data_IF_330959281387
#
_entry.id   IF_330959281387
#
_cell.length_a   1.000
_cell.length_b   1.000
_cell.length_c   1.000
_cell.angle_alpha   90.00
_cell.angle_beta   90.00
_cell.angle_gamma   90.00
#
_symmetry.space_group_name_H-M   'P 1'
#
loop_
_entity.id
_entity.type
_entity.pdbx_description
1 polymer ?
#
# COMPACT_ATOMS: atom_id res chain seq x y z
N UNK A 1 5.07 5.72 -0.62
CA UNK A 1 3.94 5.05 -0.50
C UNK A 1 2.42 6.76 -0.14
N UNK A 2 1.84 6.69 -0.39
CA UNK A 2 0.02 7.94 -0.39
C UNK A 2 0.76 8.94 0.47
N UNK A 3 2.07 9.85 0.00
CA UNK A 3 2.84 11.16 -0.12
C UNK A 3 3.43 10.90 1.23
N UNK A 4 4.09 9.56 1.39
CA UNK A 4 4.98 9.37 2.80
C UNK A 4 6.43 8.78 2.50
N UNK A 5 7.33 9.14 2.45
CA UNK A 5 8.65 8.72 2.24
C UNK A 5 9.13 7.90 3.15
N UNK A 6 9.37 6.36 3.44
CA UNK A 6 9.87 5.80 4.77
C UNK A 6 10.95 6.26 4.84
N UNK A 7 11.53 6.49 6.11
CA UNK A 7 12.61 6.71 7.17
C UNK A 7 13.23 5.43 8.07
N UNK A 8 14.14 4.77 8.03
CA UNK A 8 14.83 3.82 8.68
C UNK A 8 14.65 4.50 9.82
N UNK A 9 14.04 3.48 11.01
CA UNK A 9 13.66 3.87 12.53
C UNK A 9 15.23 3.57 12.81
N UNK A 10 16.01 4.42 14.10
CA UNK A 10 16.99 4.24 14.66
C UNK A 10 17.16 2.73 15.70
N UNK A 11 16.28 2.18 16.04
CA UNK A 11 16.43 0.55 15.99
C UNK A 11 14.74 -0.38 15.14
N UNK A 12 15.26 -1.75 15.52
CA UNK A 12 14.67 -2.51 14.98
C UNK A 12 13.22 -2.68 15.50
N UNK A 13 11.90 -2.60 14.60
CA UNK A 13 10.41 -2.12 14.12
C UNK A 13 9.91 -4.12 15.32
N UNK A 14 10.73 -4.67 15.25
CA UNK A 14 10.33 -6.51 15.67
C UNK A 14 10.97 -6.24 17.16
N UNK A 15 12.19 -6.24 17.43
CA UNK A 15 12.46 -6.78 18.70
C UNK A 15 12.97 -5.42 19.44
N UNK A 16 13.01 -4.24 19.06
CA UNK A 16 13.32 -2.88 19.42
C UNK A 16 12.12 -1.72 19.81
N UNK A 17 11.12 -2.28 19.23
CA UNK A 17 10.22 -1.18 19.08
C UNK A 17 9.79 -0.21 19.73
N UNK A 18 10.26 -0.57 21.20
CA UNK A 18 10.27 0.57 22.03
C UNK A 18 11.19 1.88 22.25
N UNK A 19 12.27 1.92 21.71
CA UNK A 19 13.25 2.25 21.42
C UNK A 19 12.79 3.12 20.28
N UNK A 20 11.74 3.11 19.68
CA UNK A 20 11.51 4.17 18.29
C UNK A 20 10.59 4.83 19.02
N UNK A 21 10.81 6.54 18.50
CA UNK A 21 9.92 7.72 19.04
C UNK A 21 8.29 7.17 18.22
N UNK A 22 7.53 7.80 19.37
CA UNK A 22 6.48 7.28 18.35
C UNK A 22 5.85 8.36 17.42
N UNK A 23 6.87 9.47 18.17
CA UNK A 23 7.02 11.09 17.02
C UNK A 23 7.64 10.71 15.64
N UNK A 24 8.11 9.84 15.64
CA UNK A 24 8.27 9.25 14.55
C UNK A 24 7.91 8.26 13.37
N UNK A 25 6.90 7.64 14.13
CA UNK A 25 6.38 6.33 13.87
C UNK A 25 4.81 7.43 12.89
N UNK A 26 4.19 7.08 12.10
CA UNK A 26 3.08 7.89 11.00
C UNK A 26 2.21 7.12 10.18
N UNK A 27 1.45 6.93 9.77
CA UNK A 27 0.93 7.08 8.58
C UNK A 27 -0.07 7.64 8.30
N UNK A 28 -1.12 7.28 7.04
CA UNK A 28 -1.74 8.16 6.08
C UNK A 28 -2.71 9.02 6.69
N UNK A 29 -3.11 8.95 8.09
CA UNK A 29 -3.93 9.38 9.18
C UNK A 29 -3.56 10.06 10.41
N UNK A 30 -2.36 10.15 10.30
CA UNK A 30 -1.55 10.62 12.08
C UNK A 30 -0.18 10.95 11.02
N UNK A 31 -0.24 11.61 10.46
CA UNK A 31 1.27 12.28 10.33
C UNK A 31 2.02 13.48 11.13
N UNK A 32 2.87 13.17 11.62
CA UNK A 32 3.67 14.19 12.70
C UNK A 32 3.47 16.00 12.24
N UNK A 33 4.03 16.37 13.47
CA UNK A 33 3.63 17.89 13.59
C UNK A 33 4.69 18.63 12.23
N UNK A 34 6.01 18.07 12.19
CA UNK A 34 6.49 18.50 10.89
C UNK A 34 5.86 18.39 9.98
N UNK A 35 5.27 17.39 9.46
CA UNK A 35 4.25 17.37 7.99
C UNK A 35 3.32 17.97 7.65
N UNK A 36 2.90 18.63 8.53
CA UNK A 36 1.38 19.69 8.57
C UNK A 36 1.65 20.17 7.48
N UNK A 37 2.47 20.80 6.78
CA UNK A 37 2.58 21.90 5.94
C UNK A 37 3.37 21.19 4.44
N UNK A 38 3.74 20.08 4.71
CA UNK A 38 4.78 19.51 3.50
C UNK A 38 3.19 18.65 2.75
N UNK A 39 3.97 18.31 1.80
CA UNK A 39 3.20 17.66 0.78
C UNK A 39 3.55 16.05 0.91
N UNK A 40 4.50 15.79 0.57
CA UNK A 40 5.55 14.50 1.18
C UNK A 40 6.22 15.01 2.49
N UNK A 41 5.87 13.78 3.45
CA UNK A 41 6.25 13.45 4.92
C UNK A 41 7.31 12.33 4.58
N UNK A 42 8.33 12.72 5.77
CA UNK A 42 9.65 11.96 5.69
C UNK A 42 9.37 11.13 7.55
N UNK A 43 9.10 9.87 7.51
CA UNK A 43 8.78 9.11 8.58
C UNK A 43 8.77 7.77 8.73
N UNK A 44 8.67 6.87 9.88
CA UNK A 44 8.85 5.90 10.24
C UNK A 44 7.33 4.96 9.67
N UNK A 45 6.88 4.88 8.23
CA UNK A 45 5.67 4.63 8.19
C UNK A 45 5.29 3.28 8.34
N UNK A 46 4.18 3.25 9.25
CA UNK A 46 3.63 1.73 9.84
C UNK A 46 2.24 2.08 9.51
N UNK A 47 1.47 1.25 9.04
CA UNK A 47 0.48 0.06 9.04
C UNK A 47 -0.15 -0.71 9.98
N UNK A 48 -1.00 -0.27 11.08
CA UNK A 48 -1.14 -1.01 12.10
C UNK A 48 -2.85 -2.29 11.33
N UNK A 49 -2.81 -3.13 11.58
CA UNK A 49 -3.45 -4.15 10.86
C UNK A 49 -3.95 -5.67 11.92
N UNK A 50 -4.86 -5.38 12.43
CA UNK A 50 -6.23 -6.33 13.11
C UNK A 50 -4.77 -7.69 12.63
N UNK A 51 -5.15 -8.93 13.70
CA UNK A 51 -4.28 -9.92 13.35
C UNK A 51 -5.70 -10.88 13.10
N UNK A 52 -5.56 -11.63 11.55
CA UNK A 52 -6.81 -12.65 11.50
C UNK A 52 -7.70 -11.98 10.33
N UNK A 53 -7.44 -10.37 10.43
CA UNK A 53 -8.07 -9.60 9.44
C UNK A 53 -7.92 -10.00 7.98
N UNK A 54 -8.99 -10.05 7.02
CA UNK A 54 -9.17 -10.21 5.93
C UNK A 54 -8.56 -8.77 5.10
N UNK A 55 -7.32 -8.44 4.51
CA UNK A 55 -6.75 -7.79 3.98
C UNK A 55 -7.02 -7.62 1.86
N UNK A 56 -7.56 -6.13 1.87
CA UNK A 56 -7.53 -5.99 0.32
C UNK A 56 -6.48 -4.83 0.09
N UNK A 57 -5.50 -5.30 -0.44
CA UNK A 57 -4.30 -3.63 -1.04
C UNK A 57 -4.92 -3.68 -2.39
N UNK A 58 -5.20 -2.13 -2.49
CA UNK A 58 -5.04 -1.70 -4.00
C UNK A 58 -3.89 -0.70 -3.87
N UNK A 59 -3.22 -1.03 -4.98
CA UNK A 59 -1.92 -0.76 -5.30
C UNK A 59 -2.02 0.31 -7.08
N UNK A 60 -1.89 1.14 -6.55
CA UNK A 60 -2.04 2.43 -7.41
C UNK A 60 -0.78 3.38 -8.22
N UNK A 61 -0.66 2.92 -9.16
CA UNK A 61 0.43 3.94 -10.49
C UNK A 61 0.16 5.18 -10.40
N UNK A 62 0.15 6.03 -10.11
CA UNK A 62 0.48 7.64 -10.66
C UNK A 62 0.79 8.08 -11.72
N UNK A 63 2.11 7.42 -11.99
CA UNK A 63 2.74 8.08 -13.33
C UNK A 63 4.14 8.80 -12.36
N UNK A 64 4.42 8.70 -11.20
CA UNK A 64 5.46 9.44 -10.37
C UNK A 64 7.02 8.87 -11.35
N UNK A 65 6.83 7.59 -11.81
CA UNK A 65 8.08 7.15 -12.31
C UNK A 65 8.42 6.66 -13.59
N UNK A 66 9.13 7.24 -14.22
CA UNK A 66 9.04 6.54 -16.00
C UNK A 66 8.51 5.26 -16.01
N UNK A 67 8.81 4.05 -15.16
CA UNK A 67 8.75 2.94 -14.95
C UNK A 67 7.71 2.01 -14.20
N UNK A 68 7.54 1.34 -14.52
CA UNK A 68 6.86 -0.25 -13.60
C UNK A 68 7.46 -0.50 -12.20
N UNK A 69 6.21 -0.14 -11.08
CA UNK A 69 6.47 -0.49 -9.65
C UNK A 69 6.48 -1.63 -9.69
N UNK A 70 7.19 -2.34 -9.14
CA UNK A 70 7.41 -3.74 -8.32
C UNK A 70 6.94 -3.68 -6.58
N UNK A 71 5.98 -4.34 -6.18
CA UNK A 71 5.71 -4.53 -4.82
C UNK A 71 5.76 -5.84 -4.48
N UNK A 72 6.67 -5.67 -3.09
CA UNK A 72 7.36 -7.39 -2.60
C UNK A 72 6.27 -7.87 -1.25
N UNK A 73 5.61 -8.32 -0.42
CA UNK A 73 4.92 -8.30 0.87
C UNK A 73 5.72 -9.13 1.60
N UNK A 74 6.37 -8.76 2.80
CA UNK A 74 7.47 -9.69 3.38
C UNK A 74 5.97 -10.70 4.61
N UNK A 75 6.86 -11.84 4.56
CA UNK A 75 6.05 -12.59 5.50
C UNK A 75 4.33 -13.35 5.15
N UNK A 76 4.05 -13.22 3.48
CA UNK A 76 3.05 -13.13 3.10
C UNK A 76 3.07 -14.11 2.09
N UNK A 77 1.89 -14.03 1.45
CA UNK A 77 1.77 -14.32 -0.04
C UNK A 77 0.52 -13.93 -0.16
N UNK A 78 -0.01 -13.19 -1.00
CA UNK A 78 -1.15 -12.67 -1.72
C UNK A 78 -1.75 -13.33 -2.79
N UNK A 79 -3.08 -13.17 -2.95
CA UNK A 79 -4.31 -13.73 -3.87
C UNK A 79 -3.77 -12.55 -5.14
N UNK A 80 -3.42 -12.69 -6.18
CA UNK A 80 -3.93 -11.47 -7.19
C UNK A 80 -5.36 -11.61 -7.41
N UNK A 81 -6.14 -10.29 -7.34
CA UNK A 81 -7.63 -10.45 -7.77
C UNK A 81 -7.94 -9.77 -8.64
N UNK A 82 -7.17 -8.85 -8.98
CA UNK A 82 -7.19 -8.41 -10.74
C UNK A 82 -6.50 -7.01 -10.89
N UNK A 83 -6.42 -6.66 -12.11
CA UNK A 83 -5.62 -5.36 -12.34
C UNK A 83 -6.29 -4.91 -13.63
N UNK A 84 -6.26 -3.07 -13.97
CA UNK A 84 -6.12 -2.46 -14.63
C UNK A 84 -5.35 -1.60 -15.23
N UNK A 85 -4.89 -1.18 -16.30
CA UNK A 85 -4.21 -0.18 -16.49
C UNK A 85 -4.95 1.03 -17.53
N UNK A 86 -4.98 1.82 -17.42
CA UNK A 86 -5.24 3.14 -17.37
C UNK A 86 -4.43 3.97 -18.84
N UNK A 87 -4.68 4.93 -19.81
CA UNK A 87 -4.37 5.13 -20.23
C UNK A 87 -3.44 6.71 -19.67
N UNK A 88 -3.78 7.36 -18.97
CA UNK A 88 -3.31 8.54 -18.39
C UNK A 88 -3.36 7.90 -16.81
N UNK A 89 -2.62 8.52 -16.15
CA UNK A 89 -2.72 9.05 -14.70
C UNK A 89 -4.63 8.82 -14.10
N UNK A 90 -4.81 7.87 -13.53
CA UNK A 90 -5.80 8.26 -12.02
C UNK A 90 -5.86 9.25 -11.00
N UNK A 91 -6.79 9.89 -10.80
CA UNK A 91 -6.55 10.62 -8.92
C UNK A 91 -7.17 9.63 -8.31
N UNK A 92 -6.93 9.62 -7.51
CA UNK A 92 -7.07 8.48 -5.79
C UNK A 92 -8.53 8.70 -6.17
N UNK A 93 -9.49 9.50 -6.01
CA UNK A 93 -10.60 10.29 -5.89
C UNK A 93 -11.63 9.30 -6.84
N UNK A 94 -10.84 9.41 -8.38
CA UNK A 94 -11.63 8.69 -9.15
C UNK A 94 -11.30 7.30 -9.14
N UNK A 95 -9.87 6.93 -8.69
CA UNK A 95 -10.06 5.60 -8.57
C UNK A 95 -10.95 4.70 -7.36
N UNK A 96 -11.42 5.58 -6.05
CA UNK A 96 -12.13 5.45 -4.61
C UNK A 96 -13.34 5.29 -5.42
N UNK A 97 -13.68 6.46 -6.21
CA UNK A 97 -15.65 6.17 -6.45
C UNK A 97 -15.59 4.80 -7.49
N UNK A 98 -14.82 4.87 -8.19
CA UNK A 98 -14.69 3.54 -9.30
C UNK A 98 -15.15 2.21 -8.55
N UNK A 99 -14.26 2.38 -7.90
CA UNK A 99 -13.79 1.03 -6.54
C UNK A 99 -15.30 0.70 -5.67
N UNK A 100 -15.97 1.96 -5.13
CA UNK A 100 -17.22 1.72 -4.50
C UNK A 100 -18.28 1.38 -5.34
N UNK A 101 -18.15 1.81 -6.79
CA UNK A 101 -19.38 1.72 -7.58
C UNK A 101 -19.41 0.13 -8.14
N UNK A 102 -18.17 -0.29 -7.78
CA UNK A 102 -17.89 -1.83 -8.22
C UNK A 102 -17.30 -1.60 -9.73
N UNK A 103 -17.01 -0.18 -10.55
CA UNK A 103 -16.90 -0.42 -12.09
C UNK A 103 -14.66 -0.23 -11.76
N UNK A 104 -14.12 -0.18 -11.27
CA UNK A 104 -13.08 -0.51 -11.05
C UNK A 104 -12.30 -1.15 -12.05
N UNK A 105 -12.36 -2.91 -11.44
CA UNK A 105 -12.31 -4.29 -12.10
C UNK A 105 -13.08 -4.97 -11.60
N UNK A 106 -12.86 -5.92 -12.66
CA UNK A 106 -13.58 -7.03 -11.93
C UNK A 106 -12.55 -8.21 -11.41
N UNK A 107 -13.33 -8.42 -10.05
CA UNK A 107 -12.06 -9.63 -8.98
C UNK A 107 -12.38 -10.77 -9.56
N UNK A 108 -11.41 -11.19 -9.76
CA UNK A 108 -11.53 -12.66 -9.81
C UNK A 108 -11.31 -13.81 -7.80
N UNK A 109 -12.45 -14.16 -7.83
CA UNK A 109 -12.41 -14.95 -6.56
C UNK A 109 -12.14 -16.43 -6.76
N UNK A 110 -12.12 -17.14 -8.04
CA UNK A 110 -12.47 -18.47 -8.50
C UNK A 110 -11.19 -18.76 -8.18
N UNK A 111 -10.23 -18.36 -9.22
CA UNK A 111 -8.66 -19.09 -9.31
C UNK A 111 -7.74 -17.67 -9.56
N UNK A 112 -7.22 -16.85 -8.63
CA UNK A 112 -6.55 -16.16 -8.66
C UNK A 112 -5.20 -16.04 -8.57
N UNK A 113 -4.43 -15.73 -8.89
CA UNK A 113 -2.62 -16.29 -8.84
C UNK A 113 -2.17 -16.15 -7.48
N UNK A 114 -1.55 -16.78 -6.78
CA UNK A 114 -1.02 -16.86 -5.94
C UNK A 114 0.82 -15.92 -5.76
N UNK A 115 1.14 -15.13 -5.55
CA UNK A 115 2.33 -14.58 -5.27
C UNK A 115 2.88 -13.75 -3.79
N UNK A 116 4.39 -13.86 -3.62
CA UNK A 116 4.53 -12.50 -2.89
C UNK A 116 4.87 -11.31 -3.32
N UNK A 117 5.54 -11.41 -4.46
CA UNK A 117 5.54 -10.04 -5.72
C UNK A 117 4.63 -9.70 -6.96
N UNK A 118 4.30 -8.64 -7.09
CA UNK A 118 3.89 -8.29 -8.28
C UNK A 118 4.13 -6.66 -8.62
N UNK A 119 3.95 -6.96 -10.31
CA UNK A 119 4.13 -5.67 -11.25
C UNK A 119 3.15 -4.97 -10.97
N UNK A 120 3.07 -3.61 -10.78
CA UNK A 120 2.11 -2.92 -11.17
C UNK A 120 2.45 -1.75 -12.09
N UNK A 121 2.18 -2.04 -13.44
CA UNK A 121 2.35 -1.61 -14.39
C UNK A 121 2.32 0.37 -14.27
N UNK A 122 2.82 1.15 -15.06
CA UNK A 122 2.59 2.64 -15.09
C UNK A 122 0.63 2.71 -15.29
N UNK A 123 0.47 3.83 -14.51
CA UNK A 123 -1.12 4.02 -14.58
C UNK A 123 -1.82 2.88 -14.31
N UNK A 124 -1.10 2.21 -13.80
CA UNK A 124 -1.93 0.66 -13.35
C UNK A 124 -2.89 1.03 -11.87
N UNK A 125 -3.39 -0.12 -11.87
CA UNK A 125 -4.05 -0.67 -10.33
C UNK A 125 -3.66 -1.87 -10.16
N UNK A 126 -3.36 -2.54 -9.30
CA UNK A 126 -3.64 -4.06 -9.01
C UNK A 126 -3.93 -3.95 -7.68
N UNK A 127 -4.85 -5.04 -7.60
CA UNK A 127 -5.52 -5.36 -6.21
C UNK A 127 -5.11 -6.88 -5.84
N UNK A 128 -4.76 -6.72 -4.20
CA UNK A 128 -4.46 -7.92 -3.69
C UNK A 128 -4.99 -8.18 -2.63
N UNK A 129 -5.58 -9.56 -2.51
CA UNK A 129 -5.74 -10.13 -1.10
C UNK A 129 -4.83 -10.84 -0.35
N UNK A 130 -4.98 -10.86 1.03
CA UNK A 130 -4.21 -11.88 2.27
C UNK A 130 -5.20 -11.87 3.13
N UNK A 131 -4.54 -12.67 4.23
CA UNK A 131 -4.97 -12.67 5.66
C UNK A 131 -4.02 -12.29 6.40
N UNK A 132 -3.99 -11.15 7.29
CA UNK A 132 -3.08 -11.08 8.38
C UNK A 132 -2.52 -11.69 9.39
N UNK A 133 -2.23 -13.57 8.93
CA UNK A 133 -2.27 -14.50 10.30
C UNK A 133 -0.68 -14.54 10.56
N UNK A 134 -0.25 -13.86 10.42
CA UNK A 134 1.34 -13.87 10.63
C UNK A 134 1.97 -12.48 11.37
N UNK A 135 2.47 -12.65 12.73
CA UNK A 135 2.75 -11.65 13.65
C UNK A 135 3.57 -11.24 13.81
#
# INVERSE_FOLDING_TARGET
MNNITFTYPPSPLLTQREDVPETNICNSLNKPEQCQNMEICECVHVEQIPLGANVELIIVDQGGDSEETIFHLHGYKFYIVGHRNFEKPATLSTIRRLNEEGRLLKRNFISPAIKDTVRVPKFGVVVVRFIANNP
#
